data_IF_010844338127
#
_entry.id   IF_010844338127
#
_cell.length_a   1.000
_cell.length_b   1.000
_cell.length_c   1.000
_cell.angle_alpha   90.00
_cell.angle_beta   90.00
_cell.angle_gamma   90.00
#
_symmetry.space_group_name_H-M   'P 1'
#
loop_
_entity.id
_entity.type
_entity.pdbx_description
1 polymer ?
#
# COMPACT_ATOMS: atom_id res chain seq x y z
N UNK A 1 -1.98 -0.94 -3.54
CA UNK A 1 -0.10 -1.04 -3.66
C UNK A 1 0.26 -2.92 -3.50
N UNK A 2 1.51 -2.94 -3.81
CA UNK A 2 2.16 -4.09 -4.05
C UNK A 2 3.18 -4.86 -2.30
N UNK A 3 3.32 -5.68 -2.37
CA UNK A 3 3.88 -6.57 -1.42
C UNK A 3 4.62 -5.66 -0.12
N UNK A 4 5.35 -5.02 -1.57
CA UNK A 4 6.39 -3.87 -0.51
C UNK A 4 5.74 -2.65 -0.30
N UNK A 5 4.70 -2.39 -0.52
CA UNK A 5 4.22 -1.11 -0.30
C UNK A 5 4.23 0.22 -1.56
N UNK A 6 4.27 -0.50 -2.48
CA UNK A 6 4.74 0.37 -3.88
C UNK A 6 3.50 0.70 -4.60
N UNK A 7 3.04 1.65 -5.19
CA UNK A 7 1.85 1.90 -5.91
C UNK A 7 1.30 1.33 -7.29
N UNK A 8 0.73 0.56 -7.72
CA UNK A 8 0.25 -0.36 -8.84
C UNK A 8 -0.62 0.37 -9.49
N UNK A 9 -1.27 1.57 -8.76
CA UNK A 9 -2.38 2.11 -8.96
C UNK A 9 -2.84 3.42 -8.13
N UNK A 10 -2.87 4.19 -8.58
CA UNK A 10 -3.18 5.87 -7.78
C UNK A 10 -4.41 6.17 -8.27
N UNK A 11 -5.42 6.64 -7.34
CA UNK A 11 -6.75 7.56 -7.82
C UNK A 11 -7.33 8.23 -6.35
N UNK A 12 -7.55 9.37 -7.02
CA UNK A 12 -7.96 10.53 -5.77
C UNK A 12 -9.40 10.83 -6.41
N UNK A 13 -10.58 10.75 -5.07
CA UNK A 13 -11.63 10.90 -5.08
C UNK A 13 -11.92 12.16 -4.55
N UNK A 14 -13.43 13.05 -5.10
CA UNK A 14 -13.45 13.57 -4.41
C UNK A 14 -14.32 13.44 -3.28
N UNK A 15 -14.89 14.67 -2.15
CA UNK A 15 -14.94 14.14 -0.79
C UNK A 15 -16.37 13.58 -1.07
N UNK A 16 -17.47 13.92 -1.49
CA UNK A 16 -18.62 13.68 -1.70
C UNK A 16 -18.91 11.70 -2.39
N UNK A 17 -17.75 11.17 -2.41
CA UNK A 17 -17.50 10.33 -3.50
C UNK A 17 -17.53 8.74 -2.01
N UNK A 18 -18.28 8.56 -1.78
CA UNK A 18 -18.19 7.22 -1.19
C UNK A 18 -17.33 6.47 -1.20
N UNK A 19 -16.16 5.66 -0.53
CA UNK A 19 -15.34 4.88 -0.25
C UNK A 19 -15.60 3.55 -1.03
N UNK A 20 -16.86 2.67 -1.02
CA UNK A 20 -17.45 2.17 -1.33
C UNK A 20 -17.47 1.80 -2.64
N UNK A 21 -18.36 2.98 -3.22
CA UNK A 21 -18.14 3.34 -4.79
C UNK A 21 -16.60 3.65 -5.85
N UNK A 22 -16.11 4.20 -4.60
CA UNK A 22 -14.48 4.44 -4.98
C UNK A 22 -13.51 3.28 -5.20
N UNK A 23 -13.84 2.44 -4.25
CA UNK A 23 -13.20 1.02 -3.97
C UNK A 23 -13.82 0.42 -5.56
N UNK A 24 -15.04 0.28 -5.67
CA UNK A 24 -15.71 -0.27 -7.23
C UNK A 24 -14.97 -0.18 -8.22
N UNK A 25 -14.67 1.51 -8.90
CA UNK A 25 -13.97 2.11 -9.50
C UNK A 25 -12.56 1.46 -9.82
N UNK A 26 -12.18 1.56 -8.45
CA UNK A 26 -10.26 1.31 -8.49
C UNK A 26 -9.97 0.15 -8.73
N UNK A 27 -10.66 -1.27 -8.29
CA UNK A 27 -10.91 -2.45 -8.53
C UNK A 27 -11.14 -2.76 -10.29
N UNK A 28 -11.84 -1.96 -10.95
CA UNK A 28 -12.44 -2.03 -12.16
C UNK A 28 -11.46 -1.99 -13.35
N UNK A 29 -10.72 -0.52 -12.98
CA UNK A 29 -9.27 0.23 -13.66
C UNK A 29 -8.24 -0.80 -12.90
N UNK A 30 -7.98 -0.92 -11.73
CA UNK A 30 -6.57 -2.38 -11.32
C UNK A 30 -7.25 -3.61 -12.50
N UNK A 31 -8.42 -4.00 -12.60
CA UNK A 31 -8.50 -5.42 -13.37
C UNK A 31 -8.08 -5.04 -14.91
N UNK A 32 -8.15 -3.74 -15.50
CA UNK A 32 -7.84 -3.54 -16.61
C UNK A 32 -6.45 -3.55 -16.98
N UNK A 33 -5.63 -2.84 -15.99
CA UNK A 33 -4.69 -2.68 -16.73
C UNK A 33 -3.48 -3.97 -15.78
N UNK A 34 -4.34 -4.69 -14.49
CA UNK A 34 -3.35 -5.50 -14.07
C UNK A 34 -4.06 -7.19 -13.99
N UNK A 35 -4.27 -7.16 -15.29
CA UNK A 35 -5.19 -9.08 -15.47
C UNK A 35 -4.50 -9.85 -14.42
N UNK A 36 -3.62 -10.02 -14.07
CA UNK A 36 -2.41 -10.93 -13.21
C UNK A 36 -2.47 -10.90 -12.17
N UNK A 37 -3.24 -9.76 -11.80
CA UNK A 37 -3.57 -9.50 -9.89
C UNK A 37 -5.33 -10.34 -9.75
N UNK A 38 -4.82 -10.93 -9.05
CA UNK A 38 -6.04 -12.13 -8.46
C UNK A 38 -6.50 -11.77 -7.15
N UNK A 39 -5.88 -11.55 -6.40
CA UNK A 39 -6.04 -11.18 -4.86
C UNK A 39 -5.82 -9.92 -4.04
N UNK A 40 -6.61 -9.14 -3.36
CA UNK A 40 -6.25 -8.09 -3.30
C UNK A 40 -7.15 -7.69 -1.32
N UNK A 41 -6.10 -7.31 -0.70
CA UNK A 41 -6.11 -7.33 1.15
C UNK A 41 -7.01 -6.13 0.90
N UNK A 42 -7.64 -6.12 1.55
CA UNK A 42 -8.51 -4.56 2.13
C UNK A 42 -8.76 -4.53 3.37
N UNK A 43 -9.48 -3.62 4.17
CA UNK A 43 -9.88 -3.52 6.05
C UNK A 43 -11.24 -4.04 5.61
N UNK A 44 -11.00 -4.27 6.68
CA UNK A 44 -12.74 -5.03 7.54
C UNK A 44 -13.72 -4.17 6.75
N UNK A 45 -13.76 -2.67 6.88
CA UNK A 45 -14.96 -1.58 6.00
C UNK A 45 -15.55 -1.98 4.84
N UNK A 46 -14.72 -2.60 3.99
CA UNK A 46 -14.63 -3.15 2.76
C UNK A 46 -15.53 -5.22 2.42
N UNK A 47 -15.84 -5.55 3.35
CA UNK A 47 -16.28 -6.35 3.30
C UNK A 47 -17.75 -6.01 2.92
N UNK A 48 -18.43 -7.85 2.76
CA UNK A 48 -20.01 -7.51 2.06
C UNK A 48 -19.92 -7.25 0.89
N UNK A 49 -20.93 -6.75 0.21
CA UNK A 49 -21.29 -6.70 -1.20
C UNK A 49 -20.39 -6.27 -2.63
N UNK A 50 -19.26 -5.40 -1.34
CA UNK A 50 -18.24 -5.48 -2.49
C UNK A 50 -17.01 -6.46 -2.97
N UNK A 51 -16.82 -7.22 -2.11
CA UNK A 51 -16.42 -8.50 -1.94
C UNK A 51 -17.09 -9.56 -2.92
N UNK A 52 -18.32 -9.34 -3.05
CA UNK A 52 -19.13 -10.67 -3.95
C UNK A 52 -19.14 -9.93 -5.05
N UNK A 53 -19.16 -8.75 -5.32
CA UNK A 53 -19.49 -7.81 -6.92
C UNK A 53 -17.73 -8.24 -7.66
N UNK A 54 -16.66 -7.92 -6.88
CA UNK A 54 -15.17 -8.17 -7.26
C UNK A 54 -15.02 -9.91 -7.53
N UNK A 55 -15.44 -10.40 -7.09
CA UNK A 55 -15.30 -12.12 -7.27
C UNK A 55 -16.19 -11.84 -8.96
N UNK A 56 -17.45 -11.69 -8.43
CA UNK A 56 -18.49 -12.34 -9.65
C UNK A 56 -18.21 -11.13 -10.82
N UNK A 57 -17.68 -10.13 -10.58
CA UNK A 57 -17.59 -9.08 -12.21
C UNK A 57 -16.43 -9.37 -12.86
N UNK A 58 -15.30 -9.44 -11.92
CA UNK A 58 -13.39 -9.25 -12.04
C UNK A 58 -12.71 -10.43 -11.62
N UNK A 59 -13.58 -11.50 -10.85
CA UNK A 59 -12.50 -12.67 -10.65
C UNK A 59 -11.40 -12.50 -9.48
N UNK A 60 -11.94 -11.35 -9.01
CA UNK A 60 -11.17 -11.12 -7.73
C UNK A 60 -11.27 -11.59 -6.69
N UNK A 61 -10.42 -11.83 -5.81
CA UNK A 61 -10.66 -12.23 -4.57
C UNK A 61 -10.37 -10.85 -3.66
N UNK A 62 -10.96 -10.64 -2.56
CA UNK A 62 -10.87 -9.43 -1.94
C UNK A 62 -11.03 -10.27 -0.26
N UNK A 63 -9.11 -10.28 0.38
CA UNK A 63 -8.75 -10.73 1.99
C UNK A 63 -9.45 -9.65 2.62
N UNK A 64 -10.25 -9.69 3.46
CA UNK A 64 -10.81 -8.77 4.08
C UNK A 64 -9.85 -8.76 5.49
N UNK A 65 -8.95 -7.74 6.32
CA UNK A 65 -8.25 -8.00 7.39
C UNK A 65 -8.99 -7.20 8.60
N UNK A 66 -9.52 -8.32 9.14
CA UNK A 66 -10.52 -7.40 10.62
C UNK A 66 -9.83 -8.31 12.03
N UNK A 67 -9.95 -6.90 12.40
CA UNK A 67 -9.46 -7.07 14.48
C UNK A 67 -10.32 -8.45 15.12
N UNK A 68 -9.60 -9.28 15.73
CA UNK A 68 -9.82 -10.37 16.74
C UNK A 68 -10.73 -9.50 17.49
N UNK A 69 -12.21 -10.07 17.64
CA UNK A 69 -13.36 -9.27 18.50
C UNK A 69 -12.21 -9.25 19.90
N UNK A 70 -12.33 -10.29 20.12
CA UNK A 70 -11.80 -10.94 22.01
C UNK A 70 -10.32 -10.40 22.69
N UNK A 71 -9.66 -9.32 21.67
CA UNK A 71 -8.32 -8.87 22.11
C UNK A 71 -8.49 -7.25 22.42
N UNK A 72 -8.07 -7.13 24.12
CA UNK A 72 -8.15 -6.06 24.63
C UNK A 72 -6.91 -5.13 23.70
N UNK A 73 -6.91 -4.02 23.80
CA UNK A 73 -5.63 -2.91 23.51
C UNK A 73 -5.36 -2.88 21.97
N UNK A 74 -4.52 -2.59 21.37
CA UNK A 74 -3.64 -2.76 20.05
C UNK A 74 -3.23 -4.05 19.63
N UNK A 75 -3.91 -4.28 18.55
CA UNK A 75 -3.27 -5.62 17.88
C UNK A 75 -2.96 -5.29 16.57
N UNK A 76 -2.04 -5.94 15.84
CA UNK A 76 -1.13 -5.94 14.79
C UNK A 76 -1.20 -6.33 14.05
N UNK A 77 -2.23 -5.81 12.88
CA UNK A 77 -3.04 -6.48 12.20
C UNK A 77 -1.69 -6.78 10.72
N UNK A 78 -2.11 -8.03 10.13
CA UNK A 78 -1.26 -8.58 9.63
C UNK A 78 -1.63 -7.38 7.20
N UNK A 79 -0.15 -7.11 7.21
CA UNK A 79 0.17 -6.37 6.19
C UNK A 79 -0.60 -4.69 6.49
N UNK A 80 -1.09 -4.24 7.24
CA UNK A 80 -1.57 -3.20 7.79
C UNK A 80 -0.26 -2.17 7.75
N UNK A 81 1.10 -2.09 8.04
CA UNK A 81 2.08 -1.87 8.09
C UNK A 81 2.96 -1.59 6.99
N UNK A 82 2.14 -2.14 5.42
CA UNK A 82 2.70 -1.96 4.41
C UNK A 82 1.81 -1.04 4.08
N UNK A 83 0.77 -0.37 4.25
CA UNK A 83 -0.55 0.41 3.64
C UNK A 83 0.12 1.69 4.59
N UNK A 84 0.31 1.80 5.86
CA UNK A 84 0.90 2.89 6.56
C UNK A 84 2.04 3.35 6.72
N UNK A 85 3.08 2.57 5.92
CA UNK A 85 4.35 2.90 5.85
C UNK A 85 4.72 3.75 4.41
N UNK A 86 3.91 3.01 3.34
CA UNK A 86 3.43 3.63 2.03
C UNK A 86 2.86 5.10 2.39
N UNK A 87 1.71 4.97 2.82
CA UNK A 87 1.45 6.53 3.16
C UNK A 87 2.50 7.34 3.68
N UNK A 88 3.38 6.70 4.60
CA UNK A 88 4.52 7.81 5.21
C UNK A 88 5.37 8.17 4.16
N UNK A 89 5.93 6.92 3.37
CA UNK A 89 6.81 8.03 2.32
C UNK A 89 6.28 8.48 1.42
N UNK A 90 4.66 8.88 1.14
CA UNK A 90 4.09 10.18 0.31
C UNK A 90 3.94 11.04 1.26
N UNK A 91 4.37 11.32 2.66
CA UNK A 91 3.44 12.43 3.45
C UNK A 91 5.16 12.70 3.29
N UNK A 92 6.20 12.63 3.79
CA UNK A 92 7.42 12.61 3.81
C UNK A 92 8.45 13.64 2.49
N UNK A 93 7.38 12.93 1.61
CA UNK A 93 7.64 14.02 0.05
C UNK A 93 6.75 15.35 0.66
N UNK A 94 7.61 16.53 0.80
CA UNK A 94 7.43 17.50 1.00
C UNK A 94 6.43 18.51 0.81
N UNK A 95 5.95 18.14 -0.90
CA UNK A 95 4.90 18.44 -1.30
C UNK A 95 3.76 18.13 -0.93
N UNK A 96 3.42 16.81 -0.56
CA UNK A 96 2.45 16.13 0.53
C UNK A 96 2.01 16.70 1.86
N UNK A 97 3.13 17.26 2.19
CA UNK A 97 2.61 17.71 4.20
C UNK A 97 1.28 18.06 3.67
N UNK A 98 0.58 19.38 2.92
CA UNK A 98 -1.01 19.64 2.65
C UNK A 98 -1.56 19.19 1.10
N UNK A 99 -2.55 18.75 1.04
CA UNK A 99 -2.93 18.67 -0.18
C UNK A 99 -3.35 20.12 -0.36
N UNK A 100 -2.81 20.81 -1.80
CA UNK A 100 -3.45 22.52 -1.84
C UNK A 100 -4.16 22.08 -3.62
N UNK A 101 -4.00 20.90 -4.25
CA UNK A 101 -4.04 20.52 -5.57
C UNK A 101 -6.15 20.78 -5.52
N UNK A 102 -6.36 21.35 -6.27
CA UNK A 102 -7.63 21.86 -6.86
C UNK A 102 -8.48 20.80 -7.74
N UNK A 103 -7.49 19.86 -8.32
CA UNK A 103 -7.92 18.47 -9.47
C UNK A 103 -7.01 17.66 -8.88
N UNK A 104 -8.21 16.45 -8.40
CA UNK A 104 -7.73 15.20 -8.12
C UNK A 104 -6.82 14.79 -9.27
N UNK A 105 -6.46 15.02 -10.50
CA UNK A 105 -5.58 14.63 -11.35
C UNK A 105 -4.04 15.10 -11.39
N UNK A 106 -4.58 16.27 -10.31
CA UNK A 106 -2.76 16.99 -10.23
C UNK A 106 -2.01 15.92 -8.74
N UNK A 107 -3.19 15.60 -7.30
CA UNK A 107 -3.07 15.09 -6.37
C UNK A 107 -2.17 13.47 -7.08
N UNK A 108 -3.30 12.94 -8.08
CA UNK A 108 -2.73 11.74 -8.44
C UNK A 108 -1.54 11.67 -8.90
N UNK A 109 -0.96 12.47 -9.62
CA UNK A 109 0.29 12.51 -10.87
C UNK A 109 1.51 12.95 -9.38
N UNK A 110 1.27 14.40 -8.54
CA UNK A 110 1.75 14.36 -7.36
C UNK A 110 2.83 13.22 -6.64
N UNK A 111 1.33 12.45 -6.08
CA UNK A 111 1.20 11.09 -5.59
C UNK A 111 2.54 9.81 -6.32
N UNK A 112 2.10 9.73 -7.87
CA UNK A 112 2.52 9.03 -8.40
C UNK A 112 4.33 9.67 -8.74
N UNK A 113 4.26 10.94 -8.71
CA UNK A 113 5.93 11.21 -8.50
C UNK A 113 6.41 10.57 -7.47
N UNK A 114 5.84 10.61 -6.48
CA UNK A 114 6.47 10.70 -4.80
C UNK A 114 6.97 9.63 -4.98
N UNK A 115 6.29 8.10 -5.54
CA UNK A 115 6.76 6.95 -5.63
C UNK A 115 7.97 6.41 -7.03
N UNK A 116 7.52 7.07 -7.61
CA UNK A 116 8.75 7.16 -9.26
C UNK A 116 10.32 7.87 -8.25
N UNK A 117 10.22 8.28 -7.62
CA UNK A 117 11.32 8.89 -6.82
C UNK A 117 12.00 8.48 -5.75
N UNK A 118 11.51 7.58 -4.88
CA UNK A 118 11.38 6.74 -4.37
C UNK A 118 11.82 5.90 -4.68
N UNK A 119 11.15 5.04 -5.60
CA UNK A 119 11.71 3.61 -6.28
C UNK A 119 13.10 3.65 -7.12
N UNK A 120 13.20 5.23 -7.94
CA UNK A 120 14.18 5.87 -8.13
C UNK A 120 15.78 5.62 -7.40
N UNK A 121 15.06 6.50 -5.74
CA UNK A 121 16.21 6.57 -4.98
C UNK A 121 16.37 4.96 -4.89
N UNK A 122 15.55 4.03 -4.67
CA UNK A 122 15.99 2.69 -3.76
C UNK A 122 17.05 1.45 -4.79
N UNK A 123 16.61 2.03 -6.32
CA UNK A 123 17.67 1.02 -7.34
C UNK A 123 18.95 2.00 -7.66
N UNK A 124 18.88 3.32 -7.33
CA UNK A 124 20.57 3.46 -7.21
C UNK A 124 21.19 3.92 -5.99
N UNK A 125 20.46 3.21 -5.11
CA UNK A 125 21.08 2.93 -3.31
C UNK A 125 22.22 2.02 -3.77
N UNK A 126 23.73 2.46 -3.71
CA UNK A 126 24.18 1.11 -3.05
C UNK A 126 23.94 0.22 -2.06
N UNK A 127 23.84 -0.93 -2.54
CA UNK A 127 23.77 -2.09 -1.30
C UNK A 127 24.64 -1.68 -0.37
N UNK A 128 24.89 -0.59 0.41
CA UNK A 128 25.63 -0.67 1.05
C UNK A 128 26.14 -1.39 2.81
N UNK A 129 25.45 -2.74 2.23
CA UNK A 129 24.94 -3.84 3.68
C UNK A 129 25.65 -5.17 2.49
N UNK A 130 26.57 -5.22 2.85
CA UNK A 130 27.68 -6.25 2.90
C UNK A 130 29.44 -6.38 3.05
N UNK A 131 29.62 -6.02 4.12
CA UNK A 131 31.53 -6.10 3.76
C UNK A 131 31.34 -5.88 5.64
N UNK A 132 30.69 -6.88 6.24
CA UNK A 132 30.83 -7.15 7.72
C UNK A 132 30.92 -8.51 7.73
N UNK A 133 32.49 -8.11 8.45
CA UNK A 133 33.21 -9.61 8.89
C UNK A 133 31.96 -9.95 9.84
N UNK A 134 32.09 -11.68 9.85
CA UNK A 134 31.97 -12.39 11.35
C UNK A 134 32.45 -12.24 12.35
N UNK A 135 31.96 -11.78 13.02
CA UNK A 135 32.80 -11.39 14.38
C UNK A 135 32.76 -13.07 14.94
N UNK A 136 34.71 -13.18 14.78
CA UNK A 136 35.36 -13.95 15.26
C UNK A 136 35.11 -13.92 16.91
N UNK A 137 34.57 -14.25 17.67
CA UNK A 137 34.42 -14.53 19.35
C UNK A 137 34.72 -15.82 19.48
N UNK A 138 36.32 -16.21 19.04
CA UNK A 138 37.19 -17.27 19.33
C UNK A 138 38.09 -16.48 20.04
N UNK A 139 38.89 -16.15 21.05
CA UNK A 139 39.94 -15.84 22.09
C UNK A 139 39.89 -16.18 23.38
N UNK A 140 40.02 -17.44 23.85
CA UNK A 140 40.71 -17.52 24.87
C UNK A 140 40.34 -17.22 26.42
N UNK A 141 40.21 -17.70 27.70
CA UNK A 141 40.55 -18.94 28.18
C UNK A 141 40.00 -19.51 29.38
N UNK A 142 40.52 -20.82 29.33
CA UNK A 142 40.57 -21.75 30.69
C UNK A 142 39.99 -20.99 32.01
#
# INVERSE_FOLDING_TARGET
MDTKGLPLFVMVTPADMTDRNAAKEVLFRLRLMHPEITIVWADSAYAGQLVDWAKTFLDLTIKTVSRPKNVPGFVVLPRRWVVERSHAWVMHARRHARDYERLVQHSESLITWAAITLMTRRITRRNSRRSGQPASREAHRD
#
